data_IF_673686268790
#
_entry.id   IF_673686268790
#
_cell.length_a   1.000
_cell.length_b   1.000
_cell.length_c   1.000
_cell.angle_alpha   90.00
_cell.angle_beta   90.00
_cell.angle_gamma   90.00
#
_symmetry.space_group_name_H-M   'P 1'
#
loop_
_entity.id
_entity.type
_entity.pdbx_description
1 polymer ?
#
# COMPACT_ATOMS: atom_id res chain seq x y z
N UNK A 1 37.31 14.30 -59.52
CA UNK A 1 37.55 13.68 -58.44
C UNK A 1 37.53 13.47 -56.64
N UNK A 2 37.84 14.44 -56.19
CA UNK A 2 38.27 14.87 -54.95
C UNK A 2 37.08 15.59 -54.34
N UNK A 3 36.41 16.29 -55.06
CA UNK A 3 34.90 16.91 -54.54
C UNK A 3 34.12 16.44 -54.06
N UNK A 4 33.22 15.40 -55.08
CA UNK A 4 32.44 14.50 -54.81
C UNK A 4 32.63 13.40 -53.47
N UNK A 5 34.19 12.84 -53.06
CA UNK A 5 34.89 12.72 -52.05
C UNK A 5 34.47 13.04 -50.89
N UNK A 6 34.20 14.68 -50.68
CA UNK A 6 34.28 14.97 -49.53
C UNK A 6 32.99 15.05 -49.19
N UNK A 7 31.58 15.57 -50.45
CA UNK A 7 30.48 15.36 -49.65
C UNK A 7 30.28 14.08 -49.67
N UNK A 8 30.64 13.01 -50.16
CA UNK A 8 30.07 11.91 -49.75
C UNK A 8 30.17 11.53 -47.97
N UNK A 9 31.87 11.81 -48.15
CA UNK A 9 32.35 11.58 -46.78
C UNK A 9 31.30 12.71 -45.54
N UNK A 10 31.28 13.98 -46.02
CA UNK A 10 30.26 15.07 -45.26
C UNK A 10 28.68 14.15 -45.18
N UNK A 11 28.37 13.33 -45.76
CA UNK A 11 26.61 12.92 -46.11
C UNK A 11 26.65 12.01 -45.15
N UNK A 12 27.70 11.05 -45.28
CA UNK A 12 27.91 9.69 -44.90
C UNK A 12 28.00 10.11 -42.64
N UNK A 13 28.84 11.50 -42.30
CA UNK A 13 28.58 12.01 -41.48
C UNK A 13 27.76 12.29 -40.54
N UNK A 14 26.70 13.12 -41.76
CA UNK A 14 25.81 13.80 -41.13
C UNK A 14 24.65 12.18 -40.99
N UNK A 15 24.83 11.63 -42.02
CA UNK A 15 23.49 10.53 -41.15
C UNK A 15 23.97 9.81 -40.87
N UNK A 16 25.44 9.40 -40.44
CA UNK A 16 25.73 8.46 -39.03
C UNK A 16 25.39 9.11 -37.83
N UNK A 17 25.67 10.46 -37.80
CA UNK A 17 25.50 11.31 -36.70
C UNK A 17 23.90 11.57 -36.31
N UNK A 18 22.69 11.43 -37.62
CA UNK A 18 21.54 11.12 -37.29
C UNK A 18 20.98 10.15 -36.63
N UNK A 19 21.75 8.88 -37.37
CA UNK A 19 21.52 7.10 -36.76
C UNK A 19 22.36 7.25 -34.83
N UNK A 20 23.00 7.98 -34.97
CA UNK A 20 23.51 7.76 -33.48
C UNK A 20 22.62 8.50 -32.19
N UNK A 21 22.60 9.34 -32.78
CA UNK A 21 21.40 10.32 -31.71
C UNK A 21 19.90 9.83 -31.85
N UNK A 22 19.19 9.01 -32.73
CA UNK A 22 18.32 8.18 -32.71
C UNK A 22 18.38 6.73 -32.00
N UNK A 23 19.89 6.76 -32.07
CA UNK A 23 20.11 5.05 -30.90
C UNK A 23 20.09 6.11 -29.75
N UNK A 24 20.65 7.15 -29.21
CA UNK A 24 20.82 7.73 -28.37
C UNK A 24 19.29 7.75 -27.28
N UNK A 25 18.44 8.39 -28.23
CA UNK A 25 17.17 8.37 -27.92
C UNK A 25 16.44 7.27 -27.77
N UNK A 26 16.71 6.11 -28.50
CA UNK A 26 16.01 5.23 -28.04
C UNK A 26 16.67 4.42 -26.45
N UNK A 27 18.09 4.25 -26.55
CA UNK A 27 18.33 4.14 -25.31
C UNK A 27 17.83 4.89 -23.76
N UNK A 28 17.60 6.21 -23.93
CA UNK A 28 17.36 6.40 -22.76
C UNK A 28 15.26 5.84 -22.52
N UNK A 29 14.76 5.93 -23.61
CA UNK A 29 13.38 5.71 -23.75
C UNK A 29 13.63 4.35 -23.03
N UNK A 30 14.58 3.76 -23.59
CA UNK A 30 14.40 2.23 -22.98
C UNK A 30 14.02 2.22 -21.57
N UNK A 31 15.43 2.76 -21.46
CA UNK A 31 15.77 2.90 -19.46
C UNK A 31 14.92 3.39 -19.11
N UNK A 32 14.16 4.52 -18.88
CA UNK A 32 12.75 4.98 -18.65
C UNK A 32 11.73 4.01 -18.75
N UNK A 33 11.34 3.51 -19.82
CA UNK A 33 10.06 2.52 -20.03
C UNK A 33 11.05 1.40 -18.62
N UNK A 34 11.76 1.07 -19.00
CA UNK A 34 12.02 -0.45 -17.86
C UNK A 34 12.23 0.29 -16.70
N UNK A 35 12.33 1.34 -16.28
CA UNK A 35 12.17 1.47 -14.77
C UNK A 35 11.06 1.74 -14.54
N UNK A 36 10.24 2.75 -15.20
CA UNK A 36 8.77 2.98 -15.29
C UNK A 36 7.64 1.89 -14.41
N UNK A 37 7.99 0.76 -15.95
CA UNK A 37 7.26 -0.56 -15.79
C UNK A 37 7.97 -1.50 -14.58
N UNK A 38 9.40 -1.45 -14.28
CA UNK A 38 9.56 -2.23 -13.13
C UNK A 38 9.30 -1.66 -12.05
N UNK A 39 9.42 -0.22 -11.43
CA UNK A 39 8.61 0.30 -10.31
C UNK A 39 7.20 0.32 -10.22
N UNK A 40 6.40 -0.15 -11.50
CA UNK A 40 5.20 -0.40 -11.30
C UNK A 40 4.66 -1.67 -10.84
N UNK A 41 5.60 -2.94 -11.41
CA UNK A 41 5.36 -4.17 -11.30
C UNK A 41 5.82 -4.41 -9.69
N UNK A 42 6.93 -3.72 -9.22
CA UNK A 42 6.79 -3.95 -7.57
C UNK A 42 5.91 -2.88 -7.08
N UNK A 43 5.21 -1.90 -7.22
CA UNK A 43 4.44 -1.41 -6.21
C UNK A 43 3.41 -2.26 -6.46
N UNK A 44 3.01 -2.75 -7.61
CA UNK A 44 1.49 -3.94 -7.76
C UNK A 44 1.68 -4.95 -6.76
N UNK A 45 3.18 -5.71 -6.62
CA UNK A 45 3.64 -6.81 -6.20
C UNK A 45 3.67 -6.79 -4.54
N UNK A 46 4.45 -5.69 -4.46
CA UNK A 46 4.15 -5.40 -2.71
C UNK A 46 2.78 -4.68 -2.44
N UNK A 47 2.08 -4.07 -2.78
CA UNK A 47 0.49 -3.74 -2.72
C UNK A 47 -0.84 -5.12 -2.46
N UNK A 48 0.33 -5.85 -3.54
CA UNK A 48 -0.87 -7.24 -3.29
C UNK A 48 -0.69 -8.07 -1.79
N UNK A 49 0.94 -8.25 -2.12
CA UNK A 49 1.20 -8.77 -0.47
C UNK A 49 0.78 -8.23 0.73
N UNK A 50 0.54 -6.60 0.70
CA UNK A 50 -0.08 -5.99 1.35
C UNK A 50 -1.63 -6.57 2.12
N UNK A 51 -2.63 -6.22 0.60
CA UNK A 51 -3.77 -6.72 0.66
C UNK A 51 -4.27 -7.70 0.86
N UNK A 52 -3.33 -8.67 0.77
CA UNK A 52 -4.00 -10.14 1.00
C UNK A 52 -3.52 -10.32 2.25
N UNK A 53 -2.87 -9.98 3.22
CA UNK A 53 -2.37 -10.27 4.69
C UNK A 53 -3.38 -9.24 5.61
N UNK A 54 -3.83 -7.89 5.05
CA UNK A 54 -4.80 -7.31 5.44
C UNK A 54 -6.07 -7.50 5.64
N UNK A 55 -6.24 -8.15 4.59
CA UNK A 55 -7.89 -8.97 4.29
C UNK A 55 -8.01 -9.97 4.72
N UNK A 56 -6.91 -10.69 5.10
CA UNK A 56 -6.97 -12.24 5.82
C UNK A 56 -7.21 -12.09 6.95
N UNK A 57 -6.63 -11.13 7.51
CA UNK A 57 -7.19 -10.66 9.33
C UNK A 57 -7.98 -9.77 9.42
N UNK A 58 -8.63 -9.24 8.60
CA UNK A 58 -9.35 -8.30 8.78
C UNK A 58 -10.38 -9.29 8.77
N UNK A 59 -10.72 -10.60 8.08
CA UNK A 59 -12.11 -11.16 7.73
C UNK A 59 -11.81 -11.90 8.90
N UNK A 60 -10.89 -12.31 9.72
CA UNK A 60 -10.87 -13.24 11.12
C UNK A 60 -11.19 -12.13 12.31
N UNK A 61 -11.85 -10.94 12.05
CA UNK A 61 -12.16 -10.02 12.92
C UNK A 61 -13.53 -10.89 13.68
N UNK A 62 -13.18 -11.39 14.90
CA UNK A 62 -13.97 -11.92 15.96
C UNK A 62 -14.46 -13.18 16.02
N UNK A 63 -12.96 -13.73 15.17
CA UNK A 63 -13.34 -15.14 15.26
C UNK A 63 -12.37 -15.50 16.48
N UNK A 64 -13.24 -16.99 16.52
CA UNK A 64 -12.35 -17.28 17.39
C UNK A 64 -12.69 -18.84 17.98
N UNK A 65 -11.78 -19.97 17.58
CA UNK A 65 -12.39 -21.36 17.85
C UNK A 65 -13.15 -21.71 18.70
N UNK A 66 -13.15 -21.35 19.82
CA UNK A 66 -13.36 -21.30 21.03
C UNK A 66 -14.53 -20.02 21.20
N UNK A 67 -15.97 -20.00 20.62
CA UNK A 67 -17.39 -19.42 20.44
C UNK A 67 -17.20 -18.67 21.78
N UNK A 68 -17.42 -19.57 22.88
CA UNK A 68 -18.06 -19.21 24.28
C UNK A 68 -17.53 -18.22 24.99
N UNK A 69 -15.49 -17.91 24.76
CA UNK A 69 -14.64 -17.02 25.13
C UNK A 69 -14.86 -15.88 24.40
N UNK A 70 -15.71 -15.25 23.75
CA UNK A 70 -16.35 -14.11 23.01
C UNK A 70 -17.14 -14.07 23.36
N UNK A 71 -17.59 -13.56 24.95
CA UNK A 71 -19.22 -13.18 24.85
C UNK A 71 -20.01 -12.34 24.55
N UNK A 72 -19.51 -11.16 23.75
CA UNK A 72 -19.85 -10.12 22.90
C UNK A 72 -19.26 -9.93 21.14
N UNK A 73 -19.62 -10.34 20.36
CA UNK A 73 -19.54 -10.34 19.16
C UNK A 73 -19.40 -8.78 18.61
N UNK A 74 -20.24 -8.31 19.19
CA UNK A 74 -20.90 -6.53 18.65
C UNK A 74 -19.01 -5.78 19.56
N UNK A 75 -18.94 -6.72 20.20
CA UNK A 75 -17.09 -5.90 21.35
C UNK A 75 -16.05 -6.69 20.55
N UNK A 76 -15.82 -6.90 19.44
CA UNK A 76 -14.97 -7.70 18.54
C UNK A 76 -13.90 -6.77 18.00
N UNK A 77 -14.45 -5.39 17.53
CA UNK A 77 -13.38 -4.24 17.49
C UNK A 77 -13.60 -3.39 18.88
N UNK A 78 -11.66 -3.12 19.36
CA UNK A 78 -11.79 -2.42 20.25
C UNK A 78 -11.89 -0.44 20.22
N UNK A 79 -10.62 -0.57 19.63
CA UNK A 79 -10.72 1.24 19.06
C UNK A 79 -9.86 0.95 17.39
N UNK A 80 -10.93 2.06 16.99
CA UNK A 80 -10.57 2.54 15.65
C UNK A 80 -10.45 3.90 15.35
N UNK A 81 -9.45 4.07 14.35
CA UNK A 81 -9.26 5.35 13.93
C UNK A 81 -9.18 5.24 12.45
N UNK A 82 -8.70 6.85 12.17
CA UNK A 82 -8.35 6.70 10.75
C UNK A 82 -7.32 6.20 9.87
N UNK A 83 -6.05 5.77 10.48
CA UNK A 83 -5.24 5.42 10.20
C UNK A 83 -4.39 3.84 10.99
N UNK A 84 -5.82 3.53 12.37
CA UNK A 84 -5.23 2.08 13.31
C UNK A 84 -6.44 1.65 13.54
N UNK A 85 -6.65 0.32 13.86
CA UNK A 85 -7.86 -0.65 14.13
C UNK A 85 -6.77 -1.18 14.94
N UNK A 86 -7.41 -1.69 16.38
CA UNK A 86 -7.34 -2.84 17.29
C UNK A 86 -8.73 -3.60 17.25
N UNK A 87 -8.74 -5.22 16.93
CA UNK A 87 -9.75 -6.18 17.22
C UNK A 87 -9.06 -7.65 17.48
N UNK A 88 -10.47 -7.87 18.06
CA UNK A 88 -9.77 -9.21 18.89
C UNK A 88 -10.23 -10.59 17.87
N UNK A 89 -8.95 -11.84 17.41
CA UNK A 89 -9.42 -12.61 16.88
C UNK A 89 -8.78 -13.38 17.31
N UNK A 90 -8.96 -15.20 16.61
CA UNK A 90 -7.60 -16.31 17.20
C UNK A 90 -6.76 -16.62 15.97
N UNK A 91 -5.35 -16.05 16.30
CA UNK A 91 -4.45 -15.69 14.86
C UNK A 91 -3.88 -17.37 14.39
N UNK A 92 -3.89 -17.97 15.01
CA UNK A 92 -3.37 -19.30 15.31
C UNK A 92 -4.57 -20.47 14.95
N UNK A 93 -5.38 -19.98 15.62
CA UNK A 93 -6.36 -21.26 15.98
C UNK A 93 -6.01 -22.14 16.99
N UNK A 94 -5.97 -21.40 18.36
CA UNK A 94 -5.60 -22.24 19.30
C UNK A 94 -6.65 -21.96 20.37
N UNK A 95 -7.62 -21.18 19.80
CA UNK A 95 -8.56 -21.27 20.75
C UNK A 95 -8.63 -20.62 21.90
N UNK A 96 -7.53 -19.41 21.73
CA UNK A 96 -7.29 -18.59 22.87
C UNK A 96 -7.53 -17.10 22.09
N UNK A 97 -8.01 -16.01 22.72
CA UNK A 97 -8.34 -14.88 22.28
C UNK A 97 -6.74 -13.90 22.30
N UNK A 98 -6.68 -13.47 21.07
CA UNK A 98 -5.50 -12.44 20.75
C UNK A 98 -6.17 -11.15 20.27
N UNK A 99 -5.49 -10.03 20.60
CA UNK A 99 -5.88 -8.97 20.11
C UNK A 99 -5.09 -8.38 19.15
N UNK A 100 -5.17 -8.24 17.69
CA UNK A 100 -4.43 -7.72 16.84
C UNK A 100 -4.60 -5.86 16.37
N UNK A 101 -3.57 -5.68 16.38
CA UNK A 101 -3.54 -4.08 15.77
C UNK A 101 -2.62 -3.61 14.91
N UNK A 102 -3.14 -2.93 13.77
CA UNK A 102 -2.60 -2.29 12.55
C UNK A 102 -3.07 -0.93 13.01
N UNK A 103 -1.50 -0.12 12.17
CA UNK A 103 -1.33 1.56 12.31
C UNK A 103 -0.68 1.41 11.43
N UNK A 104 -0.27 2.43 10.72
CA UNK A 104 0.09 3.24 9.77
C UNK A 104 1.49 4.37 10.78
N UNK A 105 3.18 4.20 10.64
CA UNK A 105 3.61 4.68 11.29
C UNK A 105 4.30 6.32 10.95
N UNK A 106 4.90 6.94 11.23
CA UNK A 106 5.23 8.32 11.27
C UNK A 106 6.30 8.49 9.72
N UNK A 107 6.50 9.29 8.76
CA UNK A 107 7.19 9.61 7.91
C UNK A 107 8.34 9.83 8.65
N UNK A 108 8.74 10.27 9.65
CA UNK A 108 10.12 10.73 10.41
C UNK A 108 10.46 8.97 10.64
N UNK A 109 10.16 7.72 10.20
CA UNK A 109 10.32 6.68 10.56
C UNK A 109 11.23 6.29 9.92
N UNK A 110 11.26 6.72 8.46
CA UNK A 110 12.15 6.07 7.14
C UNK A 110 12.57 7.60 6.20
N UNK A 111 13.48 8.35 7.07
CA UNK A 111 14.29 9.15 6.60
C UNK A 111 15.15 8.90 5.62
N UNK A 112 15.22 7.63 5.53
CA UNK A 112 16.65 7.13 5.36
C UNK A 112 15.87 7.03 3.26
N UNK A 113 14.74 6.71 3.30
CA UNK A 113 14.40 6.13 1.72
C UNK A 113 14.03 8.15 0.99
N UNK A 114 14.20 7.70 -0.33
CA UNK A 114 13.83 8.59 -1.19
C UNK A 114 12.81 9.42 -1.01
N UNK A 115 11.95 8.40 -0.97
CA UNK A 115 10.34 8.58 -0.95
C UNK A 115 10.12 8.96 0.38
N UNK A 116 9.59 10.92 0.45
CA UNK A 116 9.25 11.13 1.87
C UNK A 116 7.96 10.81 2.25
N UNK A 117 6.87 10.31 1.56
CA UNK A 117 5.86 9.76 1.86
C UNK A 117 5.94 8.36 2.58
N UNK A 118 7.10 7.19 2.75
CA UNK A 118 7.16 6.51 2.92
C UNK A 118 6.62 6.20 4.57
N UNK A 119 6.01 4.82 4.57
CA UNK A 119 5.81 5.06 5.80
C UNK A 119 5.84 3.33 6.74
N UNK A 120 6.01 2.82 7.72
CA UNK A 120 5.69 1.36 7.54
C UNK A 120 4.40 1.13 8.25
N UNK A 121 3.66 0.02 7.75
CA UNK A 121 2.53 -0.60 8.23
C UNK A 121 2.86 -1.56 9.48
N UNK A 122 2.36 -1.16 10.71
CA UNK A 122 2.79 -2.06 11.79
C UNK A 122 2.01 -2.97 12.04
N UNK A 123 2.10 -4.37 11.92
CA UNK A 123 0.49 -5.30 12.53
C UNK A 123 1.45 -5.44 14.16
N UNK A 124 0.93 -5.49 14.68
CA UNK A 124 1.04 -6.01 16.67
C UNK A 124 -0.17 -7.34 16.71
N UNK A 125 0.83 -8.39 16.96
CA UNK A 125 0.03 -9.30 18.50
C UNK A 125 -0.07 -9.42 19.17
N UNK A 126 -1.09 -9.10 19.85
CA UNK A 126 -1.09 -9.08 21.16
C UNK A 126 -0.28 -7.85 22.29
N UNK A 127 0.80 -8.18 23.14
CA UNK A 127 1.74 -7.33 23.45
C UNK A 127 3.14 -7.04 22.90
N UNK A 128 3.19 -8.10 21.69
CA UNK A 128 4.54 -8.34 21.17
C UNK A 128 5.00 -6.92 20.73
N UNK A 129 6.37 -7.30 20.26
CA UNK A 129 6.67 -5.85 19.24
C UNK A 129 6.52 -5.59 17.84
N UNK A 130 5.92 -4.50 17.47
CA UNK A 130 5.81 -4.28 16.03
C UNK A 130 6.18 -4.94 15.05
N UNK A 131 5.50 -5.71 14.65
CA UNK A 131 6.06 -6.22 12.94
C UNK A 131 5.73 -5.25 11.83
N UNK A 132 6.47 -4.90 11.10
CA UNK A 132 6.17 -3.70 9.65
C UNK A 132 7.34 -4.54 9.07
N UNK A 133 6.85 -4.77 7.38
CA UNK A 133 7.54 -4.57 6.25
C UNK A 133 7.47 -3.17 5.82
N UNK A 134 8.96 -2.56 5.35
CA UNK A 134 8.61 -1.27 4.66
C UNK A 134 8.17 -2.19 3.00
N UNK A 135 7.42 -1.90 2.76
CA UNK A 135 6.89 -2.45 1.40
C UNK A 135 6.70 -1.23 0.65
N UNK A 136 6.60 -0.07 1.01
CA UNK A 136 6.42 1.29 0.67
C UNK A 136 5.25 1.75 0.55
N UNK A 137 4.09 1.51 1.49
CA UNK A 137 2.54 2.30 2.28
C UNK A 137 2.80 3.51 2.61
N UNK A 138 2.37 4.12 1.44
CA UNK A 138 2.34 5.49 2.10
C UNK A 138 1.22 5.68 2.15
N UNK A 139 -0.33 5.45 2.08
CA UNK A 139 -1.37 5.46 3.03
C UNK A 139 -2.20 4.23 3.07
N UNK A 140 -2.63 4.36 4.67
CA UNK A 140 -3.18 3.85 4.90
C UNK A 140 -4.79 4.08 5.58
N UNK A 141 -5.65 4.50 5.22
CA UNK A 141 -6.90 4.97 5.54
C UNK A 141 -8.02 3.77 5.90
N UNK A 142 -8.87 4.14 6.90
CA UNK A 142 -10.06 3.67 7.33
C UNK A 142 -11.61 4.48 7.61
N UNK A 143 -12.69 4.04 7.08
CA UNK A 143 -13.59 4.14 6.74
C UNK A 143 -14.93 3.37 7.85
N UNK A 144 -15.47 3.91 8.56
CA UNK A 144 -16.12 2.88 9.41
C UNK A 144 -18.11 3.77 9.29
N UNK A 145 -18.61 2.16 8.65
CA UNK A 145 -20.19 3.20 8.75
C UNK A 145 -21.14 2.40 9.31
N UNK A 146 -22.18 2.87 9.90
CA UNK A 146 -22.92 2.22 10.97
C UNK A 146 -23.79 1.09 9.86
N UNK A 147 -25.32 0.57 10.33
CA UNK A 147 -25.94 -0.20 10.13
C UNK A 147 -26.75 0.19 8.92
N UNK A 148 -27.13 1.37 8.95
CA UNK A 148 -27.65 2.17 7.81
C UNK A 148 -26.88 2.96 6.42
N UNK A 149 -25.67 2.85 6.79
CA UNK A 149 -24.71 3.06 6.01
C UNK A 149 -24.39 4.41 6.02
N UNK A 150 -24.16 5.08 6.91
CA UNK A 150 -23.90 6.53 7.45
C UNK A 150 -22.37 6.56 7.69
N UNK A 151 -21.19 7.36 7.72
CA UNK A 151 -20.05 7.38 7.91
C UNK A 151 -20.01 7.65 9.61
N UNK A 152 -19.16 6.89 10.32
CA UNK A 152 -19.10 6.95 11.81
C UNK A 152 -17.81 8.37 11.61
N UNK A 153 -18.09 9.14 12.57
CA UNK A 153 -17.28 10.40 12.80
C UNK A 153 -16.07 9.85 13.83
N UNK A 154 -14.77 10.36 13.78
CA UNK A 154 -13.92 10.27 14.96
C UNK A 154 -14.07 10.77 15.98
N UNK A 155 -13.32 10.66 17.07
CA UNK A 155 -13.54 9.35 17.51
C UNK A 155 -14.48 8.83 17.68
N UNK A 156 -14.22 7.30 17.51
CA UNK A 156 -15.50 6.41 17.73
C UNK A 156 -15.65 6.19 18.72
N UNK A 157 -16.60 6.46 19.17
CA UNK A 157 -16.82 6.20 20.73
C UNK A 157 -17.90 4.90 21.04
N UNK A 158 -18.63 4.49 20.21
CA UNK A 158 -19.22 3.26 20.04
C UNK A 158 -18.74 2.13 19.42
N UNK A 159 -17.59 1.33 19.28
CA UNK A 159 -17.29 0.63 18.76
C UNK A 159 -18.24 -0.64 17.79
N UNK A 160 -19.07 -1.12 18.36
CA UNK A 160 -20.17 -1.93 18.71
C UNK A 160 -21.14 -1.41 16.89
N UNK A 161 -21.01 -0.02 17.08
CA UNK A 161 -21.90 1.03 15.79
C UNK A 161 -21.38 0.41 14.39
N UNK A 162 -19.72 0.44 14.61
CA UNK A 162 -19.38 -0.53 13.16
C UNK A 162 -20.18 -1.65 12.58
N UNK A 163 -20.86 -1.56 11.34
CA UNK A 163 -21.28 -2.14 10.36
C UNK A 163 -20.32 -3.03 9.46
N UNK A 164 -19.67 -2.06 8.83
CA UNK A 164 -18.89 -2.26 7.81
C UNK A 164 -17.81 -1.19 7.72
N UNK A 165 -16.77 -1.79 7.29
CA UNK A 165 -15.30 -0.74 6.62
C UNK A 165 -14.75 -0.47 5.23
N UNK A 166 -14.19 0.50 4.96
CA UNK A 166 -13.76 1.06 3.95
C UNK A 166 -12.08 0.94 4.15
N UNK A 167 -11.16 0.54 3.46
CA UNK A 167 -10.11 0.03 3.48
C UNK A 167 -9.52 1.05 2.24
N UNK A 168 -8.34 1.86 2.61
CA UNK A 168 -7.96 2.28 1.02
C UNK A 168 -6.36 1.92 1.40
N UNK A 169 -5.58 2.11 0.69
CA UNK A 169 -4.81 1.24 0.93
C UNK A 169 -3.26 1.63 -0.44
N UNK A 170 -2.28 2.82 -0.03
CA UNK A 170 -1.33 3.25 -1.60
C UNK A 170 -0.11 2.43 -1.34
N UNK A 171 0.63 2.36 -1.83
CA UNK A 171 1.75 1.56 -2.06
C UNK A 171 2.72 2.68 -3.78
N UNK A 172 4.00 3.01 -2.77
CA UNK A 172 4.54 4.03 -3.75
C UNK A 172 5.94 2.98 -3.36
N UNK A 173 6.58 2.76 -4.86
CA UNK A 173 7.98 3.40 -5.09
C UNK A 173 8.57 3.74 -4.31
N UNK A 174 10.06 3.38 -3.31
CA UNK A 174 11.24 3.71 -2.62
C UNK A 174 11.68 5.00 -3.61
N UNK A 175 11.91 4.39 -4.47
CA UNK A 175 12.73 5.42 -5.46
C UNK A 175 11.78 5.83 -7.07
N UNK A 176 12.44 7.21 -7.11
CA UNK A 176 11.28 7.55 -8.26
C UNK A 176 12.80 7.37 -9.46
N UNK A 177 12.11 7.55 -10.81
CA UNK A 177 13.15 7.88 -11.96
C UNK A 177 13.51 8.90 -12.33
N UNK A 178 12.30 9.58 -12.18
CA UNK A 178 12.43 11.28 -12.70
C UNK A 178 11.81 12.45 -12.34
N UNK A 179 12.87 13.49 -12.71
CA UNK A 179 12.48 14.67 -12.03
C UNK A 179 11.83 15.68 -12.87
N UNK A 180 10.49 15.48 -12.74
CA UNK A 180 10.08 16.57 -13.74
C UNK A 180 9.62 17.62 -12.79
N UNK A 181 9.75 18.74 -12.93
CA UNK A 181 9.43 19.79 -12.48
C UNK A 181 10.13 19.88 -10.88
N UNK A 182 11.41 19.38 -10.52
CA UNK A 182 11.97 19.12 -8.90
C UNK A 182 11.20 17.79 -8.30
N UNK A 183 10.00 17.45 -8.73
CA UNK A 183 9.67 16.46 -7.76
C UNK A 183 9.52 15.19 -8.54
N UNK A 184 9.93 14.11 -7.65
CA UNK A 184 10.32 13.00 -8.09
C UNK A 184 9.04 11.83 -8.19
N UNK A 185 9.32 11.25 -9.54
CA UNK A 185 7.81 10.80 -9.87
C UNK A 185 7.65 9.01 -9.43
N UNK A 186 7.59 8.79 -8.38
CA UNK A 186 7.10 7.59 -7.99
C UNK A 186 6.38 6.70 -8.54
N UNK A 187 6.50 5.20 -8.91
CA UNK A 187 5.48 4.41 -9.76
C UNK A 187 4.45 4.54 -8.33
N UNK A 188 2.85 4.21 -8.33
CA UNK A 188 1.98 3.71 -7.56
C UNK A 188 0.65 3.35 -7.66
N UNK A 189 0.60 2.24 -7.06
CA UNK A 189 -0.74 1.20 -7.07
C UNK A 189 -1.51 1.50 -5.86
N UNK A 190 -3.00 1.50 -6.28
CA UNK A 190 -4.05 2.13 -5.36
C UNK A 190 -5.12 0.99 -5.48
N UNK A 191 -5.26 0.10 -4.23
CA UNK A 191 -6.55 -0.53 -3.71
C UNK A 191 -7.52 0.20 -3.06
N UNK A 192 -8.77 -0.22 -2.66
CA UNK A 192 -9.72 0.31 -2.05
C UNK A 192 -10.86 -0.75 -2.32
N UNK A 193 -10.87 -1.63 -0.98
CA UNK A 193 -12.13 -2.47 -0.81
C UNK A 193 -13.17 -1.21 0.06
N UNK A 194 -14.66 -1.17 -0.70
CA UNK A 194 -15.62 -1.41 -0.56
C UNK A 194 -16.65 -2.09 0.61
N UNK A 195 -16.96 -1.19 1.41
CA UNK A 195 -17.89 -2.17 2.37
C UNK A 195 -17.44 -3.85 2.95
N UNK A 196 -16.16 -3.65 3.47
CA UNK A 196 -15.99 -5.19 4.13
C UNK A 196 -16.87 -5.49 5.32
N UNK A 197 -17.99 -6.19 5.43
CA UNK A 197 -18.99 -6.36 6.60
C UNK A 197 -17.55 -6.92 7.82
N UNK A 198 -18.04 -5.76 8.96
CA UNK A 198 -17.65 -5.94 10.17
C UNK A 198 -18.61 -7.43 11.04
N UNK A 199 -17.40 -8.08 11.55
CA UNK A 199 -18.26 -9.06 12.10
C UNK A 199 -19.15 -8.89 13.67
N UNK A 200 -19.14 -7.59 13.63
CA UNK A 200 -19.30 -7.15 15.09
C UNK A 200 -20.85 -6.92 15.63
N UNK A 201 -21.83 -7.81 15.10
CA UNK A 201 -23.42 -8.11 15.64
C UNK A 201 -23.67 -9.05 16.43
N UNK A 202 -24.27 -8.83 17.34
CA UNK A 202 -25.20 -9.89 18.34
C UNK A 202 -25.68 -10.60 17.97
N UNK A 203 -26.30 -10.58 16.47
CA UNK A 203 -27.32 -11.92 16.35
C UNK A 203 -26.67 -12.56 15.20
N UNK A 204 -25.68 -13.50 15.61
CA UNK A 204 -25.51 -14.83 14.63
C UNK A 204 -27.50 -15.93 14.71
#
# INVERSE_FOLDING_TARGET
MGFSTIIDLISSVVIGGLLLLILFRLNDATVENNYVYGGEAIAQSNLVEVVQLVEHDFRKIGYCKDWEKIPDPSKSILSATQNSISFLTDENNDGNIDTLRYYLGSTDELQNTPNPNDRTLYRVLNHQQPQGANLGVTQFDLFFFDAMGNQLTFPITVPSAIYTMQINIRVEDVYGYDRVHDEEKYSSAFWRQVRLASRNLKNR
#
